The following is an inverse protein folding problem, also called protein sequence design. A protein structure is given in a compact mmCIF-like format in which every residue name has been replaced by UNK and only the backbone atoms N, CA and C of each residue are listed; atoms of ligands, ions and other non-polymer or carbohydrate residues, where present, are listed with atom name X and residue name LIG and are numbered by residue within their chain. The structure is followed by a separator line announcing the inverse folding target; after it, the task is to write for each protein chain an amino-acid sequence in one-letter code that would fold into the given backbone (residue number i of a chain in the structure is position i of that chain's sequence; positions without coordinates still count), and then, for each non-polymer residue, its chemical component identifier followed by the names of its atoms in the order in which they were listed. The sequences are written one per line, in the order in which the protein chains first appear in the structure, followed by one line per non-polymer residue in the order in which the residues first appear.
data_IF_421512778449
#
_entry.id   IF_421512778449
#
_cell.length_a   1.000
_cell.length_b   1.000
_cell.length_c   1.000
_cell.angle_alpha   90.00
_cell.angle_beta   90.00
_cell.angle_gamma   90.00
#
_symmetry.space_group_name_H-M   'P 1'
#
loop_
_entity.id
_entity.type
_entity.pdbx_description
1 polymer ?
#
# COMPACT_ATOMS: atom_id res chain seq x y z
N UNK A 1 -13.24 15.78 -1.68
CA UNK A 1 -14.44 16.30 -1.61
C UNK A 1 -14.90 16.32 0.00
N UNK A 2 -14.66 17.68 0.73
CA UNK A 2 -14.99 17.53 1.98
C UNK A 2 -15.75 16.72 2.63
N UNK A 3 -15.98 15.83 3.59
CA UNK A 3 -17.15 14.62 3.62
C UNK A 3 -17.84 15.29 5.07
N UNK A 4 -17.58 16.64 5.36
CA UNK A 4 -18.39 17.08 6.28
C UNK A 4 -19.76 17.21 6.69
N UNK A 5 -20.34 16.52 7.45
CA UNK A 5 -22.09 16.72 6.87
C UNK A 5 -22.21 18.54 7.58
N UNK A 6 -23.24 19.24 6.77
CA UNK A 6 -24.25 20.30 6.86
C UNK A 6 -24.34 20.62 7.90
N UNK A 7 -24.87 19.49 8.74
CA UNK A 7 -26.00 19.85 10.30
C UNK A 7 -25.17 19.90 11.31
N UNK A 8 -23.46 19.60 11.47
CA UNK A 8 -22.57 19.77 12.48
C UNK A 8 -22.49 20.73 13.53
N UNK A 9 -23.40 20.64 14.95
CA UNK A 9 -22.70 21.46 15.86
C UNK A 9 -21.83 22.15 15.81
N UNK A 10 -21.60 23.30 15.94
CA UNK A 10 -20.09 24.27 16.19
C UNK A 10 -19.47 23.80 16.92
N UNK A 11 -19.39 22.99 17.69
CA UNK A 11 -18.65 22.45 18.90
C UNK A 11 -17.84 21.13 18.33
N UNK A 12 -18.46 20.56 17.20
CA UNK A 12 -18.03 19.48 16.76
C UNK A 12 -17.23 19.71 15.31
N UNK A 13 -17.05 21.11 15.25
CA UNK A 13 -16.55 21.23 13.62
C UNK A 13 -15.23 21.21 13.47
N UNK A 14 -14.29 21.41 14.64
CA UNK A 14 -13.05 20.88 15.33
C UNK A 14 -12.53 19.61 14.35
N UNK A 15 -13.36 18.69 15.07
CA UNK A 15 -13.45 17.27 15.49
C UNK A 15 -13.70 16.57 14.11
N UNK A 16 -14.64 17.32 13.26
CA UNK A 16 -14.84 16.71 12.13
C UNK A 16 -13.85 17.28 10.90
N UNK A 17 -13.18 18.67 11.15
CA UNK A 17 -11.88 18.76 9.91
C UNK A 17 -10.81 17.72 10.40
N UNK A 18 -10.59 17.54 11.71
CA UNK A 18 -8.92 16.78 11.93
C UNK A 18 -9.48 15.39 11.34
N UNK A 19 -10.52 14.34 11.92
CA UNK A 19 -11.07 13.31 11.15
C UNK A 19 -11.05 13.10 9.59
N UNK A 20 -11.71 14.32 9.09
CA UNK A 20 -11.69 14.65 7.52
C UNK A 20 -10.04 14.08 6.82
N UNK A 21 -9.22 15.29 7.44
CA UNK A 21 -8.06 15.01 7.51
C UNK A 21 -7.42 13.71 7.57
N UNK A 22 -7.36 13.30 9.18
CA UNK A 22 -7.06 11.52 9.06
C UNK A 22 -7.14 10.88 7.81
N UNK A 23 -9.08 11.33 7.36
CA UNK A 23 -9.18 10.25 6.41
C UNK A 23 -8.70 10.20 4.87
N UNK A 24 -8.34 11.95 4.61
CA UNK A 24 -7.52 12.24 3.56
C UNK A 24 -6.51 11.10 3.15
N UNK A 25 -5.52 11.78 4.69
CA UNK A 25 -4.28 11.09 4.80
C UNK A 25 -3.81 9.21 4.86
N UNK A 26 -5.26 9.21 5.67
CA UNK A 26 -5.09 7.30 5.27
C UNK A 26 -5.22 6.86 3.87
N UNK A 27 -6.26 7.74 3.12
CA UNK A 27 -6.28 7.36 1.62
C UNK A 27 -5.01 7.57 0.76
N UNK A 28 -4.63 8.61 1.23
CA UNK A 28 -2.93 8.84 -0.06
C UNK A 28 -2.12 7.41 0.29
N UNK A 29 -2.08 7.22 1.89
CA UNK A 29 -1.08 6.43 2.49
C UNK A 29 -1.55 4.81 1.78
N UNK A 30 -2.75 4.78 2.22
CA UNK A 30 -3.34 3.20 1.65
C UNK A 30 -3.37 3.06 0.29
N UNK A 31 -3.14 3.96 -0.61
CA UNK A 31 -3.04 3.93 -2.08
C UNK A 31 -1.39 3.76 -3.01
N UNK A 32 -0.73 4.80 -1.87
CA UNK A 32 0.81 4.83 -1.97
C UNK A 32 1.57 3.24 -1.75
N UNK A 33 0.94 2.60 -0.48
CA UNK A 33 1.53 1.49 -0.20
C UNK A 33 1.16 0.19 -0.68
N UNK A 34 -0.48 0.27 -1.58
CA UNK A 34 -0.81 -0.49 -2.77
C UNK A 34 0.11 -0.59 -4.28
N UNK A 35 0.35 0.83 -4.46
CA UNK A 35 1.08 0.89 -5.49
C UNK A 35 2.76 0.06 -5.22
N UNK A 36 3.30 0.73 -3.92
CA UNK A 36 4.55 -0.14 -3.30
C UNK A 36 4.77 -1.21 -3.51
N UNK A 37 3.35 -2.04 -2.85
CA UNK A 37 3.33 -3.67 -3.27
C UNK A 37 3.67 -3.67 -4.53
N UNK A 38 3.04 -3.42 -5.26
CA UNK A 38 3.04 -3.90 -7.30
C UNK A 38 4.14 -3.18 -7.46
N UNK A 39 5.06 -2.37 -6.94
CA UNK A 39 6.55 -2.51 -7.41
C UNK A 39 7.27 -3.38 -6.92
N UNK A 40 7.27 -4.27 -5.93
CA UNK A 40 7.89 -5.18 -4.71
C UNK A 40 7.22 -6.42 -5.98
N UNK A 41 6.10 -6.59 -6.42
CA UNK A 41 5.35 -7.57 -6.88
C UNK A 41 6.57 -7.98 -8.52
N UNK A 42 6.73 -6.65 -9.12
CA UNK A 42 7.17 -6.59 -10.20
C UNK A 42 8.78 -7.12 -10.08
N UNK A 43 8.94 -6.39 -9.26
CA UNK A 43 11.02 -6.87 -9.05
C UNK A 43 11.26 -7.97 -8.44
N UNK A 44 10.46 -9.05 -8.14
CA UNK A 44 10.28 -9.88 -8.16
C UNK A 44 10.02 -11.16 -9.03
N UNK A 45 8.98 -10.91 -9.25
CA UNK A 45 9.07 -11.65 -11.20
C UNK A 45 9.96 -11.09 -11.55
N UNK A 46 10.69 -10.04 -11.76
CA UNK A 46 11.35 -9.50 -12.92
C UNK A 46 12.39 -10.25 -12.53
N UNK A 47 13.25 -10.68 -11.59
CA UNK A 47 14.20 -11.30 -11.07
C UNK A 47 13.90 -13.14 -10.97
N UNK A 48 12.96 -13.31 -10.29
CA UNK A 48 12.88 -14.66 -10.07
C UNK A 48 12.30 -15.38 -11.69
N UNK A 49 11.58 -14.75 -12.35
CA UNK A 49 11.03 -15.92 -13.43
C UNK A 49 12.23 -16.10 -14.50
N UNK A 50 13.28 -15.03 -14.84
CA UNK A 50 14.77 -14.88 -15.55
C UNK A 50 15.43 -15.92 -14.80
N UNK A 51 15.84 -15.71 -13.18
CA UNK A 51 16.58 -17.07 -12.63
C UNK A 51 16.09 -18.19 -12.77
N UNK A 52 15.19 -18.65 -12.68
CA UNK A 52 13.95 -20.00 -12.95
C UNK A 52 14.60 -19.77 -14.25
N UNK A 53 14.26 -19.49 -15.50
CA UNK A 53 14.64 -20.03 -16.76
C UNK A 53 15.70 -20.35 -17.18
N UNK A 54 17.05 -19.07 -16.96
CA UNK A 54 18.20 -19.61 -17.14
C UNK A 54 19.01 -20.73 -16.09
N UNK A 55 18.29 -21.29 -15.02
CA UNK A 55 18.48 -22.45 -14.10
C UNK A 55 18.21 -23.86 -14.83
N UNK A 56 17.05 -23.55 -15.54
CA UNK A 56 16.35 -24.85 -16.42
C UNK A 56 16.91 -25.19 -17.51
N UNK A 57 17.50 -23.94 -18.20
CA UNK A 57 18.09 -24.06 -19.13
C UNK A 57 19.56 -24.69 -19.07
N UNK A 58 20.19 -24.04 -18.38
CA UNK A 58 21.70 -24.89 -17.66
C UNK A 58 21.52 -25.96 -17.41
N UNK A 59 20.50 -26.05 -16.71
CA UNK A 59 20.35 -28.18 -16.36
C UNK A 59 20.26 -29.04 -17.14
N UNK A 60 19.31 -28.21 -18.04
CA UNK A 60 18.56 -28.67 -19.40
C UNK A 60 20.04 -29.48 -20.37
N UNK A 61 20.49 -28.22 -20.46
CA UNK A 61 21.95 -28.15 -21.32
C UNK A 61 22.45 -29.04 -20.83
N UNK A 62 23.17 -29.00 -19.58
CA UNK A 62 24.21 -29.86 -18.99
C UNK A 62 23.88 -31.52 -19.30
N UNK A 63 22.89 -31.64 -19.03
CA UNK A 63 22.07 -33.48 -18.31
C UNK A 63 22.43 -33.71 -20.21
N UNK A 64 21.53 -33.15 -21.18
CA UNK A 64 21.61 -33.43 -22.67
C UNK A 64 23.18 -33.58 -23.29
N UNK A 65 24.00 -33.52 -22.11
CA UNK A 65 25.28 -33.89 -22.76
C UNK A 65 26.52 -32.64 -23.35
N UNK A 66 25.53 -31.35 -23.14
CA UNK A 66 26.53 -30.57 -23.58
C UNK A 66 27.55 -29.52 -22.81
N UNK A 67 28.83 -29.99 -22.66
CA UNK A 67 30.05 -29.94 -21.67
C UNK A 67 30.53 -28.45 -22.14
N UNK A 68 29.99 -27.86 -22.82
CA UNK A 68 30.67 -26.83 -23.46
C UNK A 68 30.96 -25.63 -21.73
N UNK A 69 31.43 -24.77 -22.33
CA UNK A 69 31.03 -23.37 -21.36
C UNK A 69 29.44 -22.69 -20.98
N UNK A 70 28.56 -22.47 -22.06
CA UNK A 70 27.60 -22.02 -21.66
C UNK A 70 26.37 -22.46 -20.44
N UNK A 71 25.98 -24.07 -20.30
CA UNK A 71 25.36 -24.34 -19.04
C UNK A 71 26.24 -23.58 -17.52
N UNK A 72 27.84 -23.44 -17.75
CA UNK A 72 28.16 -22.94 -16.52
C UNK A 72 27.84 -21.99 -16.35
N UNK A 73 27.67 -20.78 -17.27
CA UNK A 73 27.53 -19.15 -17.59
C UNK A 73 26.29 -19.10 -17.10
N UNK A 74 25.24 -19.96 -17.98
CA UNK A 74 23.90 -20.01 -17.35
C UNK A 74 23.73 -20.04 -15.71
N UNK A 75 24.00 -21.17 -15.12
CA UNK A 75 23.74 -20.84 -13.69
C UNK A 75 24.49 -19.83 -13.12
N UNK A 76 25.61 -19.22 -13.81
CA UNK A 76 25.46 -18.29 -12.44
C UNK A 76 25.45 -17.35 -12.64
N UNK A 77 24.83 -16.93 -13.95
CA UNK A 77 23.34 -15.92 -14.36
C UNK A 77 22.84 -16.06 -13.02
N UNK A 78 21.94 -16.99 -13.30
CA UNK A 78 20.95 -17.57 -12.40
C UNK A 78 21.23 -17.17 -11.53
N UNK A 79 21.92 -17.91 -10.20
CA UNK A 79 22.64 -18.27 -9.29
C UNK A 79 22.45 -16.25 -8.93
N UNK A 80 23.09 -15.25 -9.45
CA UNK A 80 23.02 -13.89 -9.35
C UNK A 80 21.86 -13.19 -9.27
N UNK A 81 20.56 -13.78 -10.21
CA UNK A 81 19.33 -12.77 -9.77
C UNK A 81 18.68 -13.85 -8.53
N UNK A 82 18.74 -14.75 -8.27
CA UNK A 82 18.45 -15.61 -7.14
C UNK A 82 18.95 -14.79 -5.69
N UNK A 83 20.65 -14.74 -5.99
CA UNK A 83 21.27 -13.95 -4.55
C UNK A 83 20.44 -12.74 -4.50
N UNK A 84 20.27 -11.95 -5.36
CA UNK A 84 19.60 -10.56 -5.82
C UNK A 84 19.02 -10.70 -4.87
N UNK A 85 17.18 -11.30 -5.43
CA UNK A 85 16.16 -11.90 -4.71
C UNK A 85 16.38 -11.67 -3.59
N UNK A 86 16.70 -13.23 -3.18
CA UNK A 86 17.00 -12.96 -1.17
C UNK A 86 17.65 -12.03 -0.61
N UNK A 87 18.45 -11.13 -1.29
CA UNK A 87 19.02 -9.94 -0.25
C UNK A 87 18.11 -8.75 -0.42
N UNK A 88 17.38 -8.42 -1.46
CA UNK A 88 16.31 -7.47 -1.66
C UNK A 88 15.02 -8.09 -0.90
N UNK A 89 14.91 -9.20 -0.60
CA UNK A 89 13.78 -9.47 -0.15
C UNK A 89 12.23 -8.83 -0.64
N UNK A 90 12.49 -9.20 -1.91
CA UNK A 90 11.01 -8.44 -2.63
C UNK A 90 9.59 -8.81 -2.02
N UNK A 91 9.79 -10.23 -1.83
CA UNK A 91 8.37 -11.02 -1.59
C UNK A 91 7.61 -10.63 0.12
N UNK A 92 8.83 -10.23 0.94
CA UNK A 92 8.19 -9.42 2.42
C UNK A 92 8.49 -7.97 2.52
N UNK A 93 8.91 -7.45 1.70
CA UNK A 93 8.77 -6.10 0.97
C UNK A 93 7.05 -5.88 0.48
N UNK A 94 7.17 -6.81 -0.15
CA UNK A 94 5.39 -6.66 -1.20
C UNK A 94 4.74 -6.70 -0.31
N UNK A 95 4.26 -7.96 0.92
CA UNK A 95 3.53 -8.51 2.15
C UNK A 95 3.46 -7.03 3.02
N UNK A 96 4.46 -6.88 3.51
CA UNK A 96 4.41 -5.87 4.32
C UNK A 96 3.77 -4.49 3.90
N UNK A 97 4.30 -4.22 2.82
CA UNK A 97 3.51 -3.10 1.93
C UNK A 97 1.85 -3.13 1.74
N UNK A 98 1.12 -4.44 1.18
CA UNK A 98 0.34 -4.68 1.29
C UNK A 98 -0.84 -5.10 2.40
N UNK A 99 -0.26 -5.32 3.96
CA UNK A 99 -0.33 -5.26 5.02
C UNK A 99 -0.52 -4.25 5.52
N UNK A 100 0.23 -2.90 5.32
CA UNK A 100 0.24 -1.65 5.56
C UNK A 100 -1.13 -0.79 4.82
N UNK A 101 -1.02 -1.34 3.11
CA UNK A 101 -2.18 -0.77 2.80
C UNK A 101 -3.39 -0.83 2.94
N UNK A 102 -3.74 -2.19 3.53
CA UNK A 102 -5.42 -2.73 3.96
C UNK A 102 -5.33 -1.90 5.45
N UNK A 103 -3.95 -2.03 6.41
CA UNK A 103 -4.11 -1.22 7.48
C UNK A 103 -4.93 0.60 7.66
N UNK A 104 -4.12 1.30 6.78
CA UNK A 104 -4.29 2.24 6.43
C UNK A 104 -5.94 2.11 5.90
N UNK A 105 -6.25 1.71 4.28
CA UNK A 105 -7.60 1.69 4.23
C UNK A 105 -9.02 1.43 4.73
N UNK A 106 -8.85 0.80 6.50
CA UNK A 106 -9.40 0.51 7.55
C UNK A 106 -9.44 2.06 8.03
N UNK A 107 -8.15 2.07 8.59
CA UNK A 107 -8.39 3.90 9.46
C UNK A 107 -9.12 4.80 8.39
N UNK A 108 -8.90 5.09 7.02
CA UNK A 108 -9.81 5.42 6.06
C UNK A 108 -10.97 5.40 6.30
N UNK A 109 -11.66 4.05 5.99
CA UNK A 109 -12.98 3.57 6.75
C UNK A 109 -13.58 4.23 8.07
N UNK A 110 -13.18 4.01 9.08
CA UNK A 110 -13.60 4.19 10.20
C UNK A 110 -13.46 5.63 10.53
N UNK A 111 -12.31 6.27 9.96
CA UNK A 111 -12.33 7.94 9.86
C UNK A 111 -13.85 8.23 9.08
N UNK A 112 -13.69 8.07 8.02
CA UNK A 112 -15.36 7.98 6.84
C UNK A 112 -16.06 8.03 7.96
N UNK A 113 -16.16 6.37 8.20
CA UNK A 113 -17.70 6.28 8.81
C UNK A 113 -17.83 6.96 10.39
N UNK A 114 -17.04 7.58 10.97
CA UNK A 114 -17.12 8.56 12.48
C UNK A 114 -17.56 9.63 11.84
N UNK A 115 -17.09 10.16 10.87
CA UNK A 115 -17.47 11.69 10.21
C UNK A 115 -18.51 12.18 9.59
N UNK A 116 -18.91 10.66 8.97
CA UNK A 116 -20.41 10.98 7.89
C UNK A 116 -21.27 10.22 8.68
N UNK A 117 -21.40 9.48 10.07
CA UNK A 117 -22.47 8.92 10.40
C UNK A 117 -22.74 9.23 12.22
N UNK A 118 -21.11 8.75 12.40
CA UNK A 118 -21.46 8.59 14.28
C UNK A 118 -21.42 10.07 14.46
N UNK A 119 -20.85 11.26 13.96
CA UNK A 119 -20.11 12.37 14.49
C UNK A 119 -21.64 13.17 14.76
N UNK A 120 -22.67 12.88 14.15
CA UNK A 120 -23.82 13.94 13.93
C UNK A 120 -24.68 13.76 15.49
N UNK A 121 -24.66 12.36 15.92
CA UNK A 121 -25.30 12.09 17.48
C UNK A 121 -24.64 11.87 18.66
N UNK A 122 -23.45 12.38 18.30
CA UNK A 122 -22.28 11.78 19.53
C UNK A 122 -22.15 12.89 20.21
N UNK A 123 -21.82 12.77 21.85
CA UNK A 123 -21.47 13.47 22.42
C UNK A 123 -20.21 14.24 22.27
N UNK A 124 -19.60 14.95 22.42
CA UNK A 124 -18.58 16.23 22.19
C UNK A 124 -17.35 15.09 22.67
N UNK A 125 -17.52 14.61 23.77
CA UNK A 125 -16.88 13.75 24.86
C UNK A 125 -16.24 12.83 24.26
N UNK A 126 -17.12 11.95 23.95
CA UNK A 126 -16.92 10.46 23.03
C UNK A 126 -16.76 11.09 21.50
N UNK A 127 -16.79 11.96 20.87
CA UNK A 127 -16.55 12.37 19.73
C UNK A 127 -14.61 12.79 19.89
N UNK A 128 -14.17 13.30 21.25
CA UNK A 128 -12.91 13.47 21.19
C UNK A 128 -12.20 12.22 21.73
N UNK A 129 -12.69 11.44 22.20
CA UNK A 129 -11.85 10.38 22.45
C UNK A 129 -11.95 9.65 21.55
N UNK A 130 -13.07 9.28 20.74
CA UNK A 130 -12.92 8.23 19.24
C UNK A 130 -11.63 9.06 18.14
N UNK A 131 -11.77 10.75 18.17
CA UNK A 131 -11.24 11.16 17.59
C UNK A 131 -9.10 10.63 17.93
N UNK A 132 -9.07 10.61 19.48
CA UNK A 132 -7.85 10.49 19.36
C UNK A 132 -7.59 9.21 19.59
N UNK A 133 -8.69 7.76 18.79
CA UNK A 133 -8.41 7.05 19.24
C UNK A 133 -7.49 6.53 17.58
N UNK A 134 -8.42 7.18 16.75
CA UNK A 134 -8.36 7.24 14.94
C UNK A 134 -6.31 7.60 14.61
N UNK A 135 -6.22 8.85 15.88
CA UNK A 135 -5.04 9.32 15.72
C UNK A 135 -4.02 8.47 16.52
N UNK A 136 -4.68 8.04 17.19
CA UNK A 136 -3.09 6.78 18.19
C UNK A 136 -3.17 5.53 16.58
N UNK A 137 -4.35 4.92 15.91
CA UNK A 137 -3.96 4.40 15.07
C UNK A 137 -3.33 4.49 14.19
N UNK A 138 -3.76 6.06 13.62
CA UNK A 138 -2.71 6.58 12.61
C UNK A 138 -1.56 6.38 12.55
N UNK A 139 -1.24 7.16 13.92
CA UNK A 139 0.81 7.47 14.37
C UNK A 139 1.35 6.22 14.86
N UNK A 140 0.57 5.02 15.08
CA UNK A 140 0.84 3.59 15.19
C UNK A 140 1.13 2.55 13.47
N UNK A 141 0.21 3.52 12.82
CA UNK A 141 1.07 2.91 11.11
C UNK A 141 2.04 3.92 10.70
N UNK A 142 1.86 4.91 11.00
CA UNK A 142 2.71 5.63 10.69
C UNK A 142 4.47 5.07 10.53
N UNK A 143 4.34 4.67 12.12
CA UNK A 143 5.67 3.92 13.03
C UNK A 143 6.02 2.46 12.04
N UNK A 144 5.16 1.82 11.81
CA UNK A 144 5.54 0.50 11.28
C UNK A 144 5.67 0.28 10.18
N UNK A 145 4.98 1.54 9.19
CA UNK A 145 5.15 1.35 7.66
C UNK A 145 6.42 1.55 6.94
N UNK A 146 6.96 1.08 6.25
CA UNK A 146 7.77 2.10 5.76
C UNK A 146 7.44 2.87 4.70
N UNK A 147 8.05 4.01 4.37
CA UNK A 147 7.90 5.28 3.53
C UNK A 147 7.31 4.34 1.81
N UNK A 148 6.91 5.21 1.11
CA UNK A 148 6.94 4.33 -0.39
C UNK A 148 8.02 5.24 -0.85
N UNK A 149 8.04 4.67 -1.94
CA UNK A 149 9.14 5.27 -3.32
C UNK A 149 8.64 6.02 -3.60
N UNK A 150 9.52 7.10 -4.36
CA UNK A 150 8.96 7.99 -5.21
C UNK A 150 7.92 7.67 -6.76
N UNK A 151 8.47 6.12 -7.22
CA UNK A 151 7.66 5.90 -8.00
C UNK A 151 6.59 5.32 -7.75
N UNK A 152 5.96 4.69 -6.23
CA UNK A 152 5.23 4.25 -5.82
C UNK A 152 3.96 5.72 -5.40
N UNK A 153 4.61 6.55 -5.03
CA UNK A 153 4.19 7.78 -4.45
C UNK A 153 3.45 8.68 -6.12
N UNK A 154 4.66 8.38 -7.14
CA UNK A 154 3.85 9.13 -8.29
C UNK A 154 2.37 8.57 -8.86
N UNK A 155 2.72 7.29 -8.82
CA UNK A 155 1.61 6.83 -9.69
C UNK A 155 0.19 6.27 -8.60
N UNK A 156 0.42 6.67 -7.10
CA UNK A 156 -0.38 6.48 -6.58
C UNK A 156 -1.38 7.93 -6.72
N UNK A 157 -0.33 9.00 -6.52
CA UNK A 157 -1.21 10.38 -7.00
C UNK A 157 -1.78 10.84 -8.48
N UNK A 158 -1.18 9.73 -9.57
CA UNK A 158 -1.63 9.36 -10.81
C UNK A 158 -3.24 8.95 -10.80
N UNK A 159 -3.42 7.83 -9.67
CA UNK A 159 -4.28 7.06 -9.19
C UNK A 159 -5.47 7.61 -8.44
N UNK A 160 -5.24 8.65 -7.63
CA UNK A 160 -6.35 9.35 -7.09
C UNK A 160 -6.75 10.52 -7.74
N UNK A 161 -5.39 11.54 -8.30
CA UNK A 161 -6.54 12.39 -8.77
C UNK A 161 -7.04 11.83 -10.46
N UNK A 162 -6.65 10.41 -10.91
CA UNK A 162 -7.84 9.84 -11.82
C UNK A 162 -9.03 9.23 -11.42
N UNK A 163 -9.75 9.45 -10.14
CA UNK A 163 -11.02 9.30 -9.75
C UNK A 163 -10.82 7.51 -9.22
N UNK A 164 -9.64 6.98 -9.19
CA UNK A 164 -9.59 5.39 -8.54
C UNK A 164 -9.68 5.44 -6.93
N UNK A 165 -10.22 6.35 -6.49
CA UNK A 165 -10.48 6.41 -4.89
C UNK A 165 -11.97 7.20 -5.08
N UNK A 166 -13.19 7.77 -5.68
CA UNK A 166 -14.15 7.59 -5.83
C UNK A 166 -15.07 6.85 -6.18
N UNK A 167 -16.21 6.53 -5.34
CA UNK A 167 -17.18 5.72 -5.20
C UNK A 167 -18.25 6.07 -6.55
N UNK A 168 -18.69 5.26 -7.31
CA UNK A 168 -19.63 5.20 -8.03
C UNK A 168 -21.17 6.02 -7.64
N UNK A 169 -21.34 5.60 -6.39
CA UNK A 169 -22.82 5.82 -5.62
C UNK A 169 -22.28 6.94 -4.98
N UNK A 170 -21.16 7.84 -5.12
CA UNK A 170 -21.35 9.48 -4.64
C UNK A 170 -21.49 10.37 -5.86
N UNK A 171 -21.64 9.85 -7.06
CA UNK A 171 -21.66 10.49 -8.28
C UNK A 171 -23.14 10.97 -8.75
N UNK A 172 -24.45 9.73 -7.93
CA UNK A 172 -25.30 10.10 -8.12
C UNK A 172 -26.57 11.06 -7.49
N UNK A 173 -25.89 11.79 -6.52
CA UNK A 173 -26.53 13.02 -5.43
C UNK A 173 -26.33 14.22 -6.67
#
# INVERSE_FOLDING_TARGET
MSLIPSGLPESHRGIAQEADRIHESALWSAQGQFEQAKLWRLINLMLGVPAAALAAISGGTALGGNLGIWPGVLALISAAFSATLTTVNASRRMTQAQASANAYLQLQTAARQFLAIDLVDMSREDARDTLRNLTNTRDELNKTSDPPGRLAYKKSSKNISGGGQSYATDEGE
#
